data_IF_994064800727
#
_entry.id   IF_994064800727
#
_cell.length_a   1.000
_cell.length_b   1.000
_cell.length_c   1.000
_cell.angle_alpha   90.00
_cell.angle_beta   90.00
_cell.angle_gamma   90.00
#
_symmetry.space_group_name_H-M   'P 1'
#
loop_
_entity.id
_entity.type
_entity.pdbx_description
1 polymer ?
#
# COMPACT_ATOMS: atom_id res chain seq x y z
N UNK A 1 -8.40 -5.12 9.95
CA UNK A 1 -7.67 -4.54 8.78
C UNK A 1 -8.30 -2.85 8.44
N UNK A 2 -6.91 -2.14 8.00
CA UNK A 2 -6.99 -0.62 7.99
C UNK A 2 -7.99 -0.62 6.21
N UNK A 3 -8.94 -0.43 5.65
CA UNK A 3 -9.43 -0.31 4.30
C UNK A 3 -8.29 0.89 4.06
N UNK A 4 -7.86 0.85 2.70
CA UNK A 4 -6.70 1.59 1.96
C UNK A 4 -7.72 2.14 0.41
N UNK A 5 -6.68 2.64 -0.22
CA UNK A 5 -7.41 3.34 -1.44
C UNK A 5 -7.69 2.31 -2.46
N UNK A 6 -7.29 1.34 -2.59
CA UNK A 6 -7.33 0.36 -3.77
C UNK A 6 -8.90 -0.36 -2.90
N UNK A 7 -9.29 -0.59 -1.99
CA UNK A 7 -10.31 -1.18 -1.92
C UNK A 7 -11.74 -0.48 -2.52
N UNK A 8 -11.43 1.17 -3.22
CA UNK A 8 -12.54 1.23 -3.90
C UNK A 8 -12.14 1.36 -5.43
N UNK A 9 -11.29 0.44 -5.90
CA UNK A 9 -11.15 -0.03 -7.34
C UNK A 9 -12.19 -0.23 -7.75
N UNK A 10 -12.81 -0.96 -6.54
CA UNK A 10 -14.32 -2.00 -7.48
C UNK A 10 -15.25 -1.19 -6.38
N UNK A 11 -16.48 -1.49 -7.20
CA UNK A 11 -17.71 -0.56 -6.66
C UNK A 11 -18.09 -1.31 -4.93
N UNK A 12 -19.02 -0.23 -4.06
CA UNK A 12 -18.94 -0.45 -2.95
C UNK A 12 -19.61 -1.79 -2.91
N UNK A 13 -20.20 -2.21 -3.61
CA UNK A 13 -21.18 -3.85 -3.51
C UNK A 13 -19.98 -5.09 -3.45
N UNK A 14 -18.71 -4.45 -3.94
CA UNK A 14 -17.47 -5.46 -3.96
C UNK A 14 -17.16 -5.64 -2.40
N UNK A 15 -16.50 -4.52 -1.97
CA UNK A 15 -16.06 -4.33 -0.90
C UNK A 15 -16.87 -4.47 0.54
N UNK A 16 -18.51 -4.52 0.27
CA UNK A 16 -19.05 -5.14 0.80
C UNK A 16 -19.24 -6.80 1.14
N UNK A 17 -19.22 -7.00 0.09
CA UNK A 17 -18.53 -8.66 -0.43
C UNK A 17 -17.64 -8.99 0.43
N UNK A 18 -16.33 -8.61 0.31
CA UNK A 18 -15.27 -8.71 0.85
C UNK A 18 -15.33 -8.73 2.50
N UNK A 19 -16.15 -7.83 2.81
CA UNK A 19 -16.45 -7.50 4.63
C UNK A 19 -17.05 -9.12 4.77
N UNK A 20 -17.96 -9.18 3.79
CA UNK A 20 -18.84 -10.95 4.41
C UNK A 20 -17.88 -12.13 4.65
N UNK A 21 -16.88 -11.98 3.19
CA UNK A 21 -15.53 -12.91 3.19
C UNK A 21 -14.23 -12.96 4.57
N UNK A 22 -14.27 -11.91 4.85
CA UNK A 22 -13.31 -11.75 6.14
C UNK A 22 -13.73 -11.94 7.53
N UNK A 23 -12.93 -12.93 7.77
CA UNK A 23 -13.19 -12.86 9.44
C UNK A 23 -13.37 -12.31 10.64
N UNK A 24 -12.54 -11.23 10.02
CA UNK A 24 -12.05 -10.45 10.38
C UNK A 24 -12.66 -8.77 10.27
N UNK A 25 -12.62 -7.77 10.71
CA UNK A 25 -13.21 -6.44 10.58
C UNK A 25 -12.14 -5.02 9.44
N UNK A 26 -13.08 -4.84 8.62
CA UNK A 26 -12.93 -4.04 7.58
C UNK A 26 -12.90 -2.88 8.57
N UNK A 27 -11.76 -1.95 9.08
CA UNK A 27 -11.97 -0.52 9.45
C UNK A 27 -11.67 0.80 8.63
N UNK A 28 -12.29 1.65 9.05
CA UNK A 28 -12.17 3.14 8.59
C UNK A 28 -13.36 4.16 9.29
N UNK A 29 -12.21 4.88 10.11
CA UNK A 29 -13.11 5.90 11.04
C UNK A 29 -13.46 7.19 10.05
N UNK A 30 -12.81 7.72 8.99
CA UNK A 30 -12.77 8.92 8.39
C UNK A 30 -13.59 8.61 7.54
N UNK A 31 -14.28 7.76 6.55
CA UNK A 31 -15.51 7.43 5.41
C UNK A 31 -16.79 7.63 5.67
N UNK A 32 -17.11 8.49 5.00
CA UNK A 32 -18.44 9.19 5.62
C UNK A 32 -19.52 8.99 4.11
N UNK A 33 -20.81 8.71 4.39
CA UNK A 33 -21.88 8.96 3.51
C UNK A 33 -22.04 10.44 3.35
N UNK A 34 -22.24 11.49 2.55
CA UNK A 34 -22.44 13.14 2.52
C UNK A 34 -23.73 13.22 2.78
N UNK A 35 -24.70 12.18 2.69
CA UNK A 35 -26.41 12.57 2.93
C UNK A 35 -26.31 12.49 3.88
N UNK A 36 -25.59 10.99 4.97
CA UNK A 36 -26.18 10.72 6.39
C UNK A 36 -25.35 11.68 7.17
N UNK A 37 -23.95 12.08 7.07
CA UNK A 37 -23.22 12.28 7.73
C UNK A 37 -22.73 10.84 9.08
N UNK A 38 -23.21 9.78 8.28
CA UNK A 38 -22.73 8.47 8.94
C UNK A 38 -21.73 7.70 8.38
N UNK A 39 -21.30 7.35 9.25
CA UNK A 39 -19.54 6.44 8.99
C UNK A 39 -20.26 5.26 7.83
N UNK A 40 -19.32 4.81 6.90
CA UNK A 40 -19.36 3.94 6.33
C UNK A 40 -18.69 2.57 6.74
N UNK A 41 -17.73 2.84 7.58
CA UNK A 41 -17.37 1.51 8.43
C UNK A 41 -17.20 1.56 9.38
N UNK A 42 -17.14 0.51 10.20
CA UNK A 42 -16.57 0.36 12.16
C UNK A 42 -15.17 1.31 11.52
N UNK A 43 -15.21 2.46 13.12
CA UNK A 43 -13.80 2.81 13.36
C UNK A 43 -12.79 2.53 14.03
N UNK A 44 -13.19 1.29 15.00
CA UNK A 44 -12.43 0.35 15.85
C UNK A 44 -13.10 -0.83 15.54
N UNK A 45 -12.18 -1.72 15.99
CA UNK A 45 -12.28 -2.83 16.74
C UNK A 45 -11.53 -2.85 18.09
N UNK A 46 -12.14 -3.44 19.55
CA UNK A 46 -11.52 -3.59 20.31
C UNK A 46 -11.12 -5.33 20.84
N UNK A 47 -10.42 -5.51 21.54
CA UNK A 47 -9.43 -7.13 21.46
C UNK A 47 -9.08 -7.21 23.15
N UNK A 48 -9.48 -8.13 23.82
CA UNK A 48 -9.17 -8.62 25.23
C UNK A 48 -8.18 -9.42 25.19
N UNK A 49 -7.20 -9.12 25.25
CA UNK A 49 -5.83 -10.33 25.33
C UNK A 49 -5.15 -10.21 26.73
N UNK A 50 -5.29 -11.36 27.08
CA UNK A 50 -4.77 -11.67 28.90
C UNK A 50 -5.43 -10.65 29.67
N UNK A 51 -6.36 -9.82 29.81
CA UNK A 51 -7.06 -9.03 30.57
C UNK A 51 -6.34 -7.46 30.22
N UNK A 52 -5.55 -7.51 28.71
CA UNK A 52 -4.72 -6.36 28.68
C UNK A 52 -5.96 -5.55 27.55
N UNK A 53 -6.52 -5.07 27.22
CA UNK A 53 -7.65 -4.34 26.54
C UNK A 53 -7.15 -3.16 25.45
N UNK A 54 -7.04 -3.81 23.95
CA UNK A 54 -6.28 -3.29 22.84
C UNK A 54 -7.29 -2.59 21.92
N UNK A 55 -7.43 -1.16 21.81
CA UNK A 55 -8.24 -0.48 20.89
C UNK A 55 -7.51 -0.50 19.77
N UNK A 56 -7.62 -1.27 18.29
CA UNK A 56 -7.21 -0.67 16.88
C UNK A 56 -8.53 0.17 15.99
N UNK A 57 -8.19 1.14 15.62
CA UNK A 57 -8.53 2.06 14.50
C UNK A 57 -7.97 1.84 13.34
N UNK A 58 -9.31 2.33 12.58
CA UNK A 58 -8.70 1.73 10.93
C UNK A 58 -8.84 3.37 10.27
N UNK A 59 -7.90 3.91 9.57
CA UNK A 59 -7.64 4.98 8.78
C UNK A 59 -7.70 4.84 7.44
N UNK A 60 -7.94 5.80 6.92
CA UNK A 60 -7.85 5.83 5.19
C UNK A 60 -6.99 7.02 4.77
N UNK A 61 -6.17 7.27 3.69
CA UNK A 61 -5.88 8.62 3.12
C UNK A 61 -6.96 8.83 2.50
N UNK A 62 -7.19 10.24 2.62
CA UNK A 62 -8.01 10.98 2.12
C UNK A 62 -7.64 11.74 0.74
N UNK A 63 -6.85 11.12 0.16
CA UNK A 63 -6.47 11.31 -1.33
C UNK A 63 -7.09 10.17 -2.03
N UNK A 64 -7.62 9.27 -1.06
CA UNK A 64 -9.03 8.52 -1.79
C UNK A 64 -9.63 8.89 -3.08
N UNK A 65 -10.32 9.64 -2.08
CA UNK A 65 -11.57 10.81 -3.60
C UNK A 65 -10.81 11.31 -4.66
N UNK A 66 -9.68 11.70 -4.41
CA UNK A 66 -8.66 12.40 -5.42
C UNK A 66 -8.34 11.34 -6.28
N UNK A 67 -8.03 10.01 -6.16
CA UNK A 67 -7.22 8.98 -7.01
C UNK A 67 -8.25 7.96 -7.25
N UNK A 68 -9.02 7.69 -6.98
CA UNK A 68 -9.73 7.08 -7.47
C UNK A 68 -11.11 6.99 -8.40
N UNK A 69 -11.75 6.22 -8.64
CA UNK A 69 -13.10 6.31 -9.22
C UNK A 69 -14.18 7.51 -9.05
N UNK A 70 -14.04 8.81 -9.65
CA UNK A 70 -15.21 9.58 -8.89
C UNK A 70 -16.22 9.05 -9.26
N UNK A 71 -17.36 8.16 -9.86
CA UNK A 71 -18.37 7.60 -9.79
C UNK A 71 -18.83 6.77 -8.47
N UNK A 72 -17.36 6.03 -8.24
CA UNK A 72 -17.84 5.44 -6.64
C UNK A 72 -18.25 6.29 -5.48
N UNK A 73 -17.70 7.54 -5.56
CA UNK A 73 -17.27 8.80 -4.57
C UNK A 73 -18.60 9.57 -4.53
N UNK A 74 -19.86 9.64 -5.57
CA UNK A 74 -20.49 10.60 -5.40
C UNK A 74 -21.06 11.26 -3.92
N UNK A 75 -21.82 10.09 -3.05
CA UNK A 75 -22.49 10.23 -1.81
C UNK A 75 -21.14 10.15 -1.19
N UNK A 76 -19.78 9.65 -0.86
CA UNK A 76 -18.80 9.44 -0.35
C UNK A 76 -17.68 10.45 -0.17
N UNK A 77 -17.67 11.10 1.07
CA UNK A 77 -16.39 11.89 1.70
C UNK A 77 -15.18 11.13 2.75
N UNK A 78 -14.21 11.44 1.77
CA UNK A 78 -12.82 11.20 3.00
C UNK A 78 -12.14 12.39 3.76
N UNK A 79 -12.81 12.52 5.41
CA UNK A 79 -11.82 13.25 6.29
C UNK A 79 -11.10 12.97 6.26
N UNK A 80 -10.06 14.78 6.82
CA UNK A 80 -8.95 14.42 7.23
C UNK A 80 -8.34 13.34 8.77
N UNK A 81 -7.45 12.21 8.11
CA UNK A 81 -7.70 11.12 9.18
C UNK A 81 -7.14 11.42 10.41
N UNK A 82 -6.10 12.51 10.52
CA UNK A 82 -5.57 13.03 11.78
C UNK A 82 -6.21 13.51 12.50
N UNK A 83 -7.47 14.42 11.85
CA UNK A 83 -8.53 14.83 12.75
C UNK A 83 -9.51 14.11 13.78
N UNK A 84 -9.84 12.94 12.67
CA UNK A 84 -10.69 11.40 12.49
C UNK A 84 -10.14 10.86 13.93
N UNK A 85 -8.85 10.74 14.00
CA UNK A 85 -7.54 9.66 14.62
C UNK A 85 -8.24 10.58 16.28
N UNK A 86 -7.62 11.86 16.11
CA UNK A 86 -8.69 12.32 17.78
C UNK A 86 -9.51 12.34 18.11
N UNK A 87 -10.38 12.51 17.72
CA UNK A 87 -11.94 11.97 18.22
C UNK A 87 -12.46 10.60 18.40
N UNK A 88 -11.89 9.81 17.42
CA UNK A 88 -12.03 8.71 17.69
C UNK A 88 -11.36 8.04 19.21
N UNK A 89 -9.76 8.28 19.15
CA UNK A 89 -9.28 8.09 20.57
C UNK A 89 -9.89 8.98 21.79
N UNK A 90 -10.59 9.75 21.65
CA UNK A 90 -11.15 10.60 22.83
C UNK A 90 -12.37 9.74 23.14
N UNK A 91 -12.97 9.73 21.99
CA UNK A 91 -13.90 8.26 22.25
C UNK A 91 -13.92 7.20 23.16
N UNK A 92 -12.72 6.15 22.42
CA UNK A 92 -12.29 5.21 23.12
C UNK A 92 -11.90 5.52 24.85
N UNK A 93 -11.16 6.31 24.32
CA UNK A 93 -10.65 6.69 26.37
C UNK A 93 -11.80 6.89 26.99
N UNK A 94 -13.01 7.36 26.59
CA UNK A 94 -14.30 7.75 27.48
C UNK A 94 -15.28 6.47 27.87
N UNK A 95 -15.28 5.72 26.63
CA UNK A 95 -16.02 4.58 26.55
C UNK A 95 -15.79 3.18 26.65
N UNK A 96 -14.54 2.94 25.98
CA UNK A 96 -14.03 1.82 25.99
C UNK A 96 -13.02 1.43 27.05
N UNK A 97 -12.16 2.74 27.72
CA UNK A 97 -10.97 2.80 28.42
C UNK A 97 -9.88 1.56 27.92
N UNK A 98 -9.76 1.67 26.61
CA UNK A 98 -7.99 0.69 26.19
C UNK A 98 -6.66 1.51 27.38
N UNK A 99 -5.87 0.26 27.67
CA UNK A 99 -4.88 0.20 27.91
C UNK A 99 -3.76 0.56 26.73
N UNK A 100 -4.19 -0.19 25.67
CA UNK A 100 -3.53 -0.14 24.60
C UNK A 100 -4.32 0.36 22.97
N UNK A 101 -3.83 1.80 22.53
CA UNK A 101 -4.44 2.63 21.20
C UNK A 101 -3.22 1.78 20.30
N UNK A 102 -3.83 1.32 19.19
CA UNK A 102 -3.01 1.44 17.67
C UNK A 102 -3.94 1.81 16.65
N UNK A 103 -3.46 2.31 16.04
CA UNK A 103 -4.26 2.77 14.34
C UNK A 103 -3.55 1.82 13.27
N UNK A 104 -4.57 1.40 12.60
CA UNK A 104 -3.75 0.59 11.46
C UNK A 104 -4.21 1.48 10.61
N UNK A 105 -3.22 1.89 9.71
CA UNK A 105 -3.66 3.05 8.73
C UNK A 105 -3.55 2.74 7.27
N UNK A 106 -4.01 4.02 6.48
CA UNK A 106 -3.18 3.60 5.28
C UNK A 106 -3.17 4.87 4.32
N UNK A 107 -1.83 5.56 5.02
CA UNK A 107 -1.77 6.97 4.47
C UNK A 107 -0.24 7.02 4.53
N UNK A 108 0.60 6.38 4.36
CA UNK A 108 1.75 6.37 4.29
C UNK A 108 2.69 7.00 4.87
N UNK A 109 3.91 6.70 5.00
CA UNK A 109 5.24 6.85 6.00
C UNK A 109 6.34 7.96 4.98
N UNK A 110 5.70 9.78 5.15
CA UNK A 110 7.12 9.93 4.36
C UNK A 110 8.05 10.37 5.39
N UNK A 111 9.27 11.02 5.30
CA UNK A 111 10.63 11.19 5.97
C UNK A 111 10.35 12.38 6.07
N UNK A 112 10.58 12.72 7.52
CA UNK A 112 9.93 13.97 8.46
C UNK A 112 8.79 14.40 8.09
N UNK A 113 7.65 13.54 7.72
CA UNK A 113 6.23 14.12 7.27
C UNK A 113 6.62 14.95 6.02
N UNK A 114 7.36 15.01 5.07
CA UNK A 114 7.63 15.27 3.97
C UNK A 114 6.85 14.87 2.73
N UNK A 115 5.77 15.03 2.98
CA UNK A 115 4.36 14.21 2.07
C UNK A 115 4.55 14.85 0.49
N UNK A 116 4.98 15.78 0.36
CA UNK A 116 4.89 16.37 -0.77
C UNK A 116 3.42 16.46 -1.27
N UNK A 117 3.46 16.29 -2.85
CA UNK A 117 1.49 16.28 -3.59
C UNK A 117 0.96 15.45 -2.74
N UNK A 118 1.32 14.37 -2.12
CA UNK A 118 0.34 13.64 -1.16
C UNK A 118 -0.37 14.24 -0.19
N UNK A 119 -1.67 13.57 0.57
CA UNK A 119 -2.08 14.16 1.49
C UNK A 119 -1.40 13.71 3.15
N UNK A 120 -1.26 14.32 4.04
CA UNK A 120 -0.57 14.35 5.02
C UNK A 120 -0.51 12.53 5.69
N UNK A 121 0.71 12.59 6.18
CA UNK A 121 1.02 10.92 6.54
C UNK A 121 0.73 10.67 7.50
N UNK A 122 1.39 8.89 8.24
CA UNK A 122 1.43 8.61 9.70
C UNK A 122 2.42 9.67 10.53
N UNK A 123 3.56 10.17 9.96
CA UNK A 123 4.33 10.85 10.74
C UNK A 123 3.86 12.21 11.46
N UNK A 124 3.15 12.76 10.11
CA UNK A 124 2.49 14.15 10.61
C UNK A 124 1.25 14.00 11.41
N UNK A 125 0.79 12.67 11.33
CA UNK A 125 -0.82 12.31 12.06
C UNK A 125 -0.19 12.10 13.91
N UNK A 126 0.88 11.31 13.74
CA UNK A 126 2.00 11.18 15.34
C UNK A 126 2.46 12.86 15.64
N UNK A 127 2.59 13.43 14.83
CA UNK A 127 3.12 14.88 15.91
C UNK A 127 1.41 15.97 15.86
N UNK A 128 0.56 15.30 15.13
CA UNK A 128 -0.41 16.36 15.56
C UNK A 128 -1.07 16.17 16.89
N UNK A 129 -1.27 14.69 17.11
CA UNK A 129 -1.74 14.11 18.68
C UNK A 129 -0.81 14.81 19.82
N UNK A 130 -1.27 14.54 20.72
CA UNK A 130 -0.40 14.82 22.11
C UNK A 130 0.07 13.87 22.09
N UNK A 131 1.22 13.56 23.28
CA UNK A 131 2.43 13.01 22.60
C UNK A 131 2.02 11.15 23.67
N UNK A 132 2.86 10.59 22.84
CA UNK A 132 1.89 9.04 23.15
C UNK A 132 0.53 8.57 23.35
N UNK A 133 -0.35 9.48 22.15
CA UNK A 133 -1.73 9.43 21.94
C UNK A 133 -2.11 7.71 21.83
N UNK A 134 -1.28 7.55 21.07
CA UNK A 134 -0.79 5.96 20.21
C UNK A 134 0.18 5.14 20.43
N UNK A 135 0.23 3.90 20.80
CA UNK A 135 1.08 3.26 21.13
C UNK A 135 1.88 3.00 19.57
N UNK A 136 1.30 2.21 18.84
CA UNK A 136 1.87 2.26 17.31
C UNK A 136 1.06 2.41 16.36
N UNK A 137 1.30 3.26 15.40
CA UNK A 137 0.66 3.02 13.86
C UNK A 137 1.60 2.17 12.88
N UNK A 138 0.25 0.96 12.44
CA UNK A 138 0.64 -0.08 11.56
C UNK A 138 0.29 0.74 10.62
N UNK A 139 0.87 0.72 9.12
CA UNK A 139 1.37 2.12 8.09
C UNK A 139 0.99 0.94 7.01
N UNK A 140 0.53 1.82 5.86
CA UNK A 140 0.33 1.34 4.57
C UNK A 140 0.59 2.45 3.58
N UNK A 141 -0.01 2.31 2.07
CA UNK A 141 0.10 3.25 1.06
C UNK A 141 1.02 3.24 0.54
N UNK A 142 2.20 3.86 1.27
CA UNK A 142 3.51 4.35 0.96
C UNK A 142 4.19 3.27 0.21
N UNK A 143 3.96 2.01 0.75
CA UNK A 143 4.74 0.68 0.29
C UNK A 143 5.99 0.42 0.84
N UNK A 144 6.63 0.92 1.91
CA UNK A 144 7.84 0.74 2.61
C UNK A 144 8.14 0.10 3.01
N UNK A 145 9.14 -1.00 3.27
CA UNK A 145 10.17 -1.17 4.80
C UNK A 145 10.39 0.21 5.15
N UNK A 146 9.27 0.14 6.46
CA UNK A 146 9.92 1.64 7.79
C UNK A 146 10.94 1.11 8.18
N UNK A 147 12.62 1.31 7.65
CA UNK A 147 13.63 0.76 8.53
C UNK A 147 14.36 2.02 8.71
N UNK A 148 14.98 2.68 9.53
CA UNK A 148 15.70 3.85 9.75
C UNK A 148 16.44 3.56 9.33
N UNK A 149 17.32 4.68 8.72
CA UNK A 149 19.04 4.81 8.31
C UNK A 149 19.39 5.38 9.56
N UNK A 150 18.82 6.88 9.59
CA UNK A 150 19.38 7.53 10.65
C UNK A 150 17.71 8.53 11.39
N UNK A 151 17.91 9.21 11.97
CA UNK A 151 16.85 10.48 12.62
C UNK A 151 15.96 10.82 11.40
N UNK A 152 14.55 10.44 11.60
CA UNK A 152 13.57 11.07 10.41
C UNK A 152 14.51 10.52 8.92
N UNK A 153 14.95 9.46 8.37
CA UNK A 153 15.60 9.26 7.11
C UNK A 153 15.23 7.36 6.95
N UNK A 154 14.33 6.95 6.34
CA UNK A 154 14.03 5.62 5.78
C UNK A 154 15.32 4.85 5.09
N UNK A 155 15.71 3.69 5.41
CA UNK A 155 16.93 3.78 4.52
C UNK A 155 16.94 3.22 3.17
N UNK A 156 17.29 3.65 2.07
CA UNK A 156 17.44 3.48 0.70
C UNK A 156 17.71 2.12 0.58
N UNK A 157 16.66 1.30 -0.59
CA UNK A 157 16.90 -0.61 -1.00
C UNK A 157 17.88 -1.04 0.23
N UNK A 158 16.56 -1.02 1.17
CA UNK A 158 16.35 -2.01 2.85
C UNK A 158 16.84 -3.63 2.25
N UNK A 159 17.72 -4.36 3.07
CA UNK A 159 17.94 -5.91 2.19
C UNK A 159 17.35 -6.41 3.30
N UNK A 160 16.85 -7.33 2.39
CA UNK A 160 16.04 -8.67 3.83
C UNK A 160 16.68 -9.34 4.59
N UNK A 161 16.55 -9.19 5.49
CA UNK A 161 17.09 -10.17 6.57
C UNK A 161 18.01 -9.65 7.49
N UNK A 162 18.46 -8.21 7.39
CA UNK A 162 19.02 -7.21 8.52
C UNK A 162 18.27 -6.62 9.30
N UNK A 163 18.91 -5.71 10.20
CA UNK A 163 18.17 -5.08 11.55
C UNK A 163 17.34 -4.15 10.81
N UNK A 164 15.95 -4.12 11.53
CA UNK A 164 15.13 -2.81 11.22
C UNK A 164 14.68 -2.08 12.38
N UNK A 165 15.53 -0.50 12.78
CA UNK A 165 14.36 0.12 13.46
C UNK A 165 13.56 0.85 12.69
N UNK A 166 12.45 0.75 13.49
CA UNK A 166 11.22 1.53 13.19
C UNK A 166 11.14 3.08 13.38
N UNK A 167 10.33 3.98 12.77
CA UNK A 167 10.54 5.21 13.39
C UNK A 167 9.93 5.64 14.86
N UNK A 168 10.08 6.64 14.92
CA UNK A 168 9.37 6.82 16.56
C UNK A 168 8.92 8.39 16.32
N UNK A 169 7.52 8.73 16.77
CA UNK A 169 7.36 10.19 16.35
C UNK A 169 6.50 10.89 17.76
N UNK A 170 6.93 11.37 18.60
CA UNK A 170 5.95 12.18 19.71
C UNK A 170 5.52 11.08 20.79
N UNK A 171 6.23 9.89 20.76
CA UNK A 171 6.31 8.89 21.52
C UNK A 171 5.07 7.47 21.36
N UNK A 172 4.85 7.87 20.00
CA UNK A 172 4.43 6.72 19.05
C UNK A 172 5.51 5.87 17.75
N UNK A 173 5.09 4.59 17.75
CA UNK A 173 6.01 3.78 16.65
C UNK A 173 5.22 3.69 15.46
N UNK A 174 5.80 4.21 14.41
CA UNK A 174 5.08 4.10 12.86
C UNK A 174 6.00 2.76 12.85
N UNK A 175 5.28 1.62 11.65
CA UNK A 175 6.03 0.77 11.19
C UNK A 175 5.26 0.44 9.96
N UNK A 176 5.55 -0.29 8.97
CA UNK A 176 5.29 -0.92 7.55
C UNK A 176 6.33 -1.39 7.51
N UNK A 177 5.36 -2.36 6.72
CA UNK A 177 6.26 -3.92 6.13
C UNK A 177 6.11 -4.27 4.38
N UNK A 178 6.47 -2.76 3.71
CA UNK A 178 6.71 -3.08 2.49
C UNK A 178 5.54 -3.31 1.77
N UNK A 179 5.17 -4.69 0.76
CA UNK A 179 4.26 -4.51 0.11
C UNK A 179 4.32 -6.54 -0.42
N UNK A 180 3.06 -6.90 -1.02
CA UNK A 180 2.89 -8.18 -1.57
C UNK A 180 3.18 -8.94 -0.41
N UNK A 181 3.27 -9.55 0.72
CA UNK A 181 3.71 -9.85 1.39
C UNK A 181 4.87 -10.58 2.12
N UNK A 182 5.61 -10.13 0.92
CA UNK A 182 7.54 -10.15 1.09
C UNK A 182 8.23 -10.00 2.46
N UNK A 183 6.74 -9.43 3.51
CA UNK A 183 7.62 -9.15 4.92
C UNK A 183 6.26 -9.55 6.16
N UNK A 184 6.78 -10.21 6.88
CA UNK A 184 5.29 -10.00 8.21
C UNK A 184 6.94 -9.52 9.01
N UNK A 185 5.81 -8.13 9.16
CA UNK A 185 6.07 -7.14 10.76
C UNK A 185 6.35 -7.54 12.05
N UNK A 186 7.10 -7.70 12.64
CA UNK A 186 7.00 -8.21 14.11
C UNK A 186 7.41 -7.40 14.84
N UNK A 187 6.30 -6.55 15.98
CA UNK A 187 6.71 -5.79 16.76
C UNK A 187 6.46 -6.81 18.18
N UNK A 188 7.91 -7.19 18.90
CA UNK A 188 7.81 -7.74 20.37
C UNK A 188 7.50 -6.93 21.46
N UNK A 189 6.50 -6.60 22.25
CA UNK A 189 6.08 -5.33 23.23
C UNK A 189 5.97 -6.25 24.37
N UNK A 190 6.36 -5.79 25.50
CA UNK A 190 5.90 -5.55 26.47
C UNK A 190 4.84 -4.57 27.36
N UNK A 191 3.80 -5.02 28.20
CA UNK A 191 3.11 -4.53 28.81
C UNK A 191 3.39 -4.86 30.50
N UNK A 192 3.33 -3.24 30.94
CA UNK A 192 3.34 -3.46 32.55
C UNK A 192 3.02 -2.28 33.12
N UNK A 193 1.73 -2.33 34.20
CA UNK A 193 1.29 -1.22 34.77
C UNK A 193 0.99 -0.13 33.74
N UNK A 194 0.20 -0.62 32.78
CA UNK A 194 -0.05 0.70 31.76
C UNK A 194 0.69 1.56 30.53
N UNK A 195 2.25 1.12 31.04
CA UNK A 195 3.26 1.24 30.07
C UNK A 195 3.33 0.25 29.33
N UNK A 196 3.35 0.53 28.03
CA UNK A 196 3.99 -0.44 26.79
C UNK A 196 4.94 -0.07 26.41
N UNK A 197 6.13 -0.84 26.31
CA UNK A 197 7.65 -0.92 25.57
C UNK A 197 7.95 -1.84 24.80
N UNK A 198 8.75 -1.43 23.84
CA UNK A 198 8.83 -1.97 22.39
C UNK A 198 10.43 -2.94 22.87
N UNK A 199 10.30 -4.00 22.82
CA UNK A 199 11.86 -4.76 23.09
C UNK A 199 12.50 -5.16 22.10
N UNK A 200 11.43 -5.36 20.71
CA UNK A 200 12.26 -5.75 19.30
C UNK A 200 11.19 -5.74 18.56
N UNK A 201 11.95 -5.34 16.99
CA UNK A 201 11.58 -5.05 16.23
C UNK A 201 12.27 -5.70 14.50
N UNK A 202 11.50 -6.48 13.85
CA UNK A 202 12.18 -6.97 12.73
C UNK A 202 11.27 -7.53 11.58
N UNK A 203 11.65 -6.97 10.45
CA UNK A 203 10.86 -7.55 9.45
C UNK A 203 11.15 -9.03 8.85
N UNK A 204 10.54 -10.52 9.04
CA UNK A 204 10.58 -11.37 8.54
C UNK A 204 10.15 -12.14 7.13
N UNK A 205 12.17 -12.10 6.29
CA UNK A 205 11.39 -12.17 5.04
C UNK A 205 10.55 -13.54 4.57
N UNK A 206 9.28 -13.45 3.54
CA UNK A 206 8.64 -14.37 3.24
C UNK A 206 9.67 -15.29 2.04
N UNK A 207 10.72 -16.15 2.47
CA UNK A 207 10.60 -16.73 1.17
C UNK A 207 11.39 -15.38 -0.29
N UNK A 208 11.76 -14.69 0.15
CA UNK A 208 12.96 -13.55 -0.41
C UNK A 208 14.25 -14.42 -0.99
N UNK A 209 14.09 -14.10 -2.33
CA UNK A 209 15.93 -14.58 -3.04
C UNK A 209 16.27 -13.26 -3.75
N UNK A 210 17.59 -13.42 -3.64
CA UNK A 210 18.80 -12.79 -4.32
C UNK A 210 19.04 -13.60 -5.82
N UNK A 211 19.75 -12.69 -6.46
CA UNK A 211 20.20 -13.16 -7.44
C UNK A 211 21.88 -12.84 -7.35
N UNK A 212 22.51 -14.29 -7.40
CA UNK A 212 24.17 -14.34 -7.68
C UNK A 212 24.47 -14.81 -8.78
N UNK A 213 25.43 -14.09 -9.12
CA UNK A 213 26.25 -14.21 -10.57
C UNK A 213 27.18 -15.22 -10.44
N UNK A 214 27.77 -16.47 -10.75
CA UNK A 214 28.67 -17.05 -10.66
C UNK A 214 29.74 -17.10 -11.17
N UNK A 215 30.87 -17.86 -11.16
CA UNK A 215 32.14 -17.28 -12.03
C UNK A 215 32.40 -17.79 -13.50
N UNK A 216 31.04 -18.74 -13.93
CA UNK A 216 30.53 -18.83 -14.95
C UNK A 216 29.98 -18.01 -15.77
N UNK A 217 29.50 -16.87 -15.19
CA UNK A 217 28.45 -15.78 -16.09
C UNK A 217 27.48 -16.25 -15.99
N UNK A 218 26.98 -17.81 -15.65
CA UNK A 218 25.32 -18.11 -15.13
C UNK A 218 25.08 -17.25 -13.56
N UNK A 219 23.81 -17.18 -13.82
CA UNK A 219 23.44 -16.09 -12.35
C UNK A 219 21.83 -17.33 -11.89
N UNK A 220 22.23 -17.51 -10.53
CA UNK A 220 21.05 -18.61 -9.54
C UNK A 220 20.25 -17.11 -8.65
N UNK A 221 18.90 -17.65 -7.96
CA UNK A 221 18.26 -17.18 -7.06
C UNK A 221 18.86 -17.59 -6.08
N UNK A 222 19.02 -17.51 -4.58
CA UNK A 222 19.42 -17.79 -3.20
C UNK A 222 18.43 -16.83 -2.45
N UNK A 223 18.01 -18.16 -1.27
CA UNK A 223 17.05 -17.27 -0.25
C UNK A 223 17.94 -16.24 0.32
N UNK A 224 17.46 -15.40 1.14
CA UNK A 224 18.08 -14.43 2.38
C UNK A 224 18.10 -15.37 3.18
N UNK A 225 17.02 -16.33 3.30
CA UNK A 225 17.14 -16.15 5.50
C UNK A 225 16.45 -17.71 4.76
N UNK A 226 16.48 -19.13 5.71
CA UNK A 226 16.10 -20.08 5.80
C UNK A 226 14.35 -20.20 4.85
N UNK A 227 14.39 -21.34 4.06
CA UNK A 227 13.06 -21.09 3.27
C UNK A 227 11.64 -21.49 4.03
N UNK A 228 10.97 -20.79 4.14
CA UNK A 228 9.37 -21.38 4.84
C UNK A 228 8.80 -22.15 4.18
N UNK A 229 8.43 -23.14 4.39
CA UNK A 229 7.25 -24.06 3.77
C UNK A 229 6.24 -23.76 3.63
N UNK A 230 5.59 -23.55 2.86
CA UNK A 230 4.17 -23.57 2.36
C UNK A 230 3.45 -24.43 2.94
N UNK A 231 2.67 -23.70 3.61
CA UNK A 231 1.20 -24.36 4.33
C UNK A 231 -0.01 -25.22 3.61
N UNK A 232 0.20 -26.81 3.65
CA UNK A 232 -0.75 -27.29 2.75
C UNK A 232 -2.17 -27.11 2.51
N UNK A 233 -2.57 -26.33 4.06
CA UNK A 233 -4.07 -26.05 4.06
C UNK A 233 -4.51 -24.83 3.10
N UNK A 234 -3.46 -24.01 3.01
CA UNK A 234 -3.63 -22.99 2.38
C UNK A 234 -3.26 -23.09 0.86
N UNK A 235 -2.11 -24.20 0.79
CA UNK A 235 -2.05 -24.86 -0.92
C UNK A 235 -3.74 -25.09 -1.13
N UNK A 236 -4.19 -25.60 -0.71
CA UNK A 236 -5.37 -26.57 -0.75
C UNK A 236 -6.42 -25.40 -1.32
N UNK A 237 -6.59 -24.22 0.21
CA UNK A 237 -7.78 -22.92 -0.34
C UNK A 237 -7.68 -22.51 -1.25
N UNK A 238 -6.07 -22.12 -1.95
CA UNK A 238 -5.55 -21.18 -2.89
C UNK A 238 -5.94 -21.90 -4.37
N UNK A 239 -5.45 -23.25 -4.59
CA UNK A 239 -5.23 -23.46 -5.88
C UNK A 239 -6.60 -23.83 -6.38
N UNK A 240 -7.60 -23.63 -5.98
CA UNK A 240 -8.97 -23.78 -7.31
C UNK A 240 -9.05 -21.83 -7.67
N UNK A 241 -8.55 -21.12 -6.95
CA UNK A 241 -9.29 -19.65 -7.22
C UNK A 241 -7.61 -19.53 -8.16
N UNK A 242 -6.31 -20.37 -7.78
CA UNK A 242 -5.13 -19.96 -9.38
C UNK A 242 -5.31 -20.27 -10.22
N UNK A 243 -6.24 -22.06 -10.27
CA UNK A 243 -6.19 -22.17 -11.46
C UNK A 243 -7.54 -21.53 -12.06
N UNK A 244 -8.57 -21.29 -11.34
CA UNK A 244 -9.50 -20.42 -12.42
C UNK A 244 -9.24 -19.11 -12.66
N UNK A 245 -8.17 -18.50 -12.10
CA UNK A 245 -7.37 -16.86 -12.55
C UNK A 245 -6.63 -17.29 -13.76
N UNK A 246 -5.99 -17.86 -13.89
CA UNK A 246 -5.04 -18.59 -14.84
C UNK A 246 -5.65 -18.88 -16.61
N UNK A 247 -6.82 -20.07 -15.90
CA UNK A 247 -8.01 -20.11 -16.74
C UNK A 247 -8.50 -18.46 -17.72
N UNK A 248 -8.72 -17.33 -16.84
CA UNK A 248 -8.98 -16.39 -17.63
C UNK A 248 -8.13 -15.62 -18.08
N UNK A 249 -6.90 -15.21 -17.33
CA UNK A 249 -5.97 -14.70 -18.10
C UNK A 249 -4.64 -14.94 -18.90
N UNK A 250 -4.61 -16.52 -19.20
CA UNK A 250 -4.04 -17.40 -19.79
C UNK A 250 -4.05 -16.65 -21.62
N UNK A 251 -5.56 -15.39 -21.88
CA UNK A 251 -5.91 -16.03 -23.14
C UNK A 251 -4.52 -14.81 -23.68
N UNK A 252 -4.48 -15.43 -24.98
CA UNK A 252 -3.36 -14.74 -25.93
C UNK A 252 -4.06 -13.65 -26.44
N UNK A 253 -3.27 -12.61 -26.68
CA UNK A 253 -3.98 -11.26 -27.50
C UNK A 253 -3.24 -10.42 -28.21
N UNK A 254 -2.18 -10.73 -28.33
CA UNK A 254 -1.10 -9.95 -29.11
C UNK A 254 0.24 -10.59 -29.29
N UNK A 255 1.22 -11.05 -29.76
CA UNK A 255 3.07 -10.89 -29.61
C UNK A 255 3.51 -9.72 -30.23
N UNK A 256 4.94 -10.01 -29.46
CA UNK A 256 5.33 -8.47 -30.05
C UNK A 256 6.80 -9.95 -30.60
N UNK A 257 7.99 -8.83 -30.96
CA UNK A 257 9.18 -9.52 -31.58
C UNK A 257 10.49 -9.59 -30.69
N UNK A 258 9.94 -8.46 -29.68
CA UNK A 258 11.48 -8.52 -28.75
C UNK A 258 10.95 -7.88 -27.45
N UNK A 259 11.62 -7.38 -26.37
CA UNK A 259 11.23 -7.19 -24.96
C UNK A 259 10.70 -5.84 -24.73
N UNK A 260 9.77 -5.89 -23.84
CA UNK A 260 9.64 -4.40 -23.72
C UNK A 260 9.97 -4.02 -22.56
N UNK A 261 10.53 -3.04 -22.03
CA UNK A 261 11.37 -2.87 -20.90
C UNK A 261 10.87 -2.29 -19.77
N UNK A 262 10.06 -3.13 -18.88
CA UNK A 262 9.85 -2.40 -17.74
C UNK A 262 10.42 -2.74 -16.49
N UNK A 263 11.39 -3.08 -16.18
CA UNK A 263 12.41 -3.45 -15.25
C UNK A 263 12.38 -1.65 -14.37
N UNK A 264 12.07 -1.91 -13.12
CA UNK A 264 12.37 -0.36 -12.13
C UNK A 264 13.72 -0.05 -12.73
N UNK A 265 14.81 -0.67 -12.41
CA UNK A 265 16.11 -0.02 -12.50
C UNK A 265 16.15 0.57 -13.89
N UNK A 266 14.99 0.38 -15.08
CA UNK A 266 15.27 1.38 -16.12
C UNK A 266 14.33 2.56 -16.51
N UNK A 267 12.88 1.89 -16.13
CA UNK A 267 11.74 2.68 -16.26
C UNK A 267 12.11 4.24 -15.19
N UNK A 268 12.28 3.72 -14.64
CA UNK A 268 12.76 5.23 -13.58
C UNK A 268 13.91 6.41 -13.95
N UNK A 269 14.34 5.83 -14.96
CA UNK A 269 15.72 6.59 -14.95
C UNK A 269 15.96 7.02 -16.57
N UNK A 270 15.51 6.39 -17.36
CA UNK A 270 15.39 6.49 -18.98
C UNK A 270 14.24 6.06 -19.58
N UNK A 271 13.72 6.51 -20.74
CA UNK A 271 12.73 5.94 -21.54
C UNK A 271 12.64 4.91 -22.17
N UNK A 272 11.63 3.84 -22.02
CA UNK A 272 11.97 2.76 -22.31
C UNK A 272 11.07 2.46 -23.34
N UNK A 273 11.12 1.09 -24.42
CA UNK A 273 9.97 0.93 -25.48
C UNK A 273 8.81 0.58 -24.43
N UNK A 274 8.74 -0.07 -23.40
CA UNK A 274 7.14 -0.31 -22.94
C UNK A 274 6.20 0.68 -22.13
N UNK A 275 7.20 1.92 -21.88
CA UNK A 275 6.55 2.87 -21.77
C UNK A 275 6.26 3.92 -22.98
N UNK A 276 6.68 3.23 -24.01
CA UNK A 276 6.58 4.47 -25.64
C UNK A 276 4.82 3.57 -25.55
N UNK A 277 4.99 2.56 -25.50
CA UNK A 277 3.88 1.73 -26.01
C UNK A 277 2.94 2.09 -25.23
N UNK A 278 2.72 1.75 -23.84
CA UNK A 278 1.91 2.62 -23.28
C UNK A 278 1.22 3.60 -23.40
N UNK A 279 2.15 4.75 -23.49
CA UNK A 279 1.57 5.98 -23.85
C UNK A 279 0.92 6.20 -25.32
N UNK A 280 1.06 5.48 -26.33
CA UNK A 280 0.82 5.30 -27.72
C UNK A 280 -0.56 4.97 -28.07
N UNK A 281 -1.05 4.22 -26.71
CA UNK A 281 -2.23 3.29 -26.49
C UNK A 281 -3.13 4.60 -26.03
N UNK A 282 -2.55 5.20 -24.68
CA UNK A 282 -3.48 6.12 -24.13
C UNK A 282 -3.91 7.61 -25.50
N UNK A 283 -2.64 7.92 -25.80
CA UNK A 283 -3.03 8.94 -26.93
C UNK A 283 -3.96 8.49 -28.63
N UNK A 284 -3.98 6.84 -29.01
CA UNK A 284 -4.99 6.15 -29.53
C UNK A 284 -6.59 6.50 -28.54
N UNK A 285 -6.32 5.78 -27.15
CA UNK A 285 -8.28 5.81 -27.18
C UNK A 285 -8.29 7.31 -26.45
N UNK A 286 -7.54 8.11 -26.07
CA UNK A 286 -7.75 9.33 -25.58
C UNK A 286 -7.73 10.45 -26.75
N UNK A 287 -7.35 10.32 -28.02
CA UNK A 287 -7.32 11.43 -29.11
C UNK A 287 -6.25 12.01 -28.89
N UNK A 288 -5.65 12.00 -28.02
CA UNK A 288 -5.02 13.34 -27.65
C UNK A 288 -3.18 13.29 -28.42
N UNK A 289 -2.62 14.56 -28.56
CA UNK A 289 -1.40 14.86 -30.03
C UNK A 289 -0.52 14.28 -28.88
N UNK A 290 -0.41 14.14 -27.63
CA UNK A 290 1.03 14.13 -26.71
C UNK A 290 0.78 13.23 -25.50
N UNK A 291 1.18 12.47 -24.75
CA UNK A 291 1.00 11.91 -23.23
C UNK A 291 2.40 11.75 -22.39
N UNK A 292 2.03 11.92 -21.19
CA UNK A 292 3.03 11.55 -20.30
C UNK A 292 2.50 10.36 -19.05
N UNK A 293 3.54 9.83 -18.69
CA UNK A 293 3.35 8.84 -17.10
C UNK A 293 4.54 8.76 -16.54
N UNK A 294 3.91 8.43 -15.33
CA UNK A 294 5.30 8.64 -14.63
C UNK A 294 6.39 6.86 -14.66
N UNK A 295 7.49 6.76 -14.79
CA UNK A 295 7.75 5.59 -14.88
C UNK A 295 7.60 4.79 -13.72
N UNK A 296 7.10 4.98 -12.86
CA UNK A 296 6.58 4.39 -11.66
C UNK A 296 5.64 3.25 -11.85
N UNK A 297 4.54 3.78 -13.07
CA UNK A 297 3.73 3.41 -13.12
C UNK A 297 3.88 1.77 -14.07
N UNK A 298 4.83 1.82 -14.44
CA UNK A 298 4.67 0.39 -15.31
C UNK A 298 5.80 -0.92 -14.34
N UNK A 299 5.48 -1.08 -14.12
CA UNK A 299 5.54 -2.57 -13.41
C UNK A 299 6.20 -4.05 -13.37
N UNK A 300 5.97 -4.41 -14.34
CA UNK A 300 6.85 -5.32 -15.09
C UNK A 300 6.93 -5.46 -16.49
N UNK A 301 7.90 -6.31 -17.22
CA UNK A 301 8.67 -6.67 -18.32
C UNK A 301 7.80 -7.38 -19.43
N UNK A 302 7.70 -6.88 -20.92
CA UNK A 302 6.83 -7.64 -21.84
C UNK A 302 8.17 -9.04 -22.45
N UNK A 303 8.14 -10.18 -22.03
CA UNK A 303 9.21 -10.51 -23.68
C UNK A 303 8.76 -10.57 -24.30
N UNK A 304 9.72 -11.22 -25.32
CA UNK A 304 9.13 -10.99 -26.82
C UNK A 304 8.89 -12.79 -26.64
N UNK A 305 7.71 -12.42 -27.94
CA UNK A 305 6.52 -13.73 -27.77
C UNK A 305 4.99 -13.36 -27.75
N UNK A 306 4.67 -14.20 -27.38
CA UNK A 306 3.13 -14.38 -27.37
C UNK A 306 2.82 -13.40 -25.87
N UNK A 307 1.69 -12.19 -26.17
CA UNK A 307 1.54 -11.32 -24.88
C UNK A 307 -0.04 -11.77 -24.82
N UNK A 308 -0.12 -12.45 -23.43
CA UNK A 308 -1.51 -12.59 -22.93
C UNK A 308 -2.12 -11.36 -22.00
N UNK A 309 -3.47 -11.88 -22.19
CA UNK A 309 -3.37 -10.50 -20.82
C UNK A 309 -3.14 -10.30 -19.15
N UNK A 310 -2.64 -11.33 -19.19
CA UNK A 310 -1.68 -11.34 -17.46
C UNK A 310 -0.71 -11.04 -17.81
N UNK A 311 0.20 -10.98 -19.03
CA UNK A 311 1.28 -10.39 -19.06
C UNK A 311 0.83 -8.18 -19.35
N UNK A 312 -0.32 -8.13 -19.83
CA UNK A 312 -0.35 -6.85 -19.73
C UNK A 312 -1.34 -6.07 -18.07
N UNK A 313 -1.92 -6.93 -17.18
CA UNK A 313 -2.28 -6.40 -16.17
C UNK A 313 -0.63 -7.00 -15.19
N UNK A 314 0.48 -7.78 -15.03
CA UNK A 314 1.30 -7.18 -14.34
C UNK A 314 2.04 -6.21 -14.39
N UNK A 315 1.79 -5.30 -15.80
CA UNK A 315 2.66 -4.11 -16.42
C UNK A 315 1.47 -2.89 -15.77
N UNK A 316 0.44 -3.30 -15.63
CA UNK A 316 -0.85 -1.71 -15.34
C UNK A 316 -1.27 -2.72 -14.35
N UNK A 317 -0.82 -2.79 -12.74
CA UNK A 317 -1.93 -3.49 -12.43
C UNK A 317 -2.59 -2.93 -10.95
N UNK A 318 -2.27 -2.06 -11.26
CA UNK A 318 -3.26 -0.35 -9.76
C UNK A 318 -4.24 0.07 -10.48
N UNK A 319 -5.38 -0.31 -11.47
CA UNK A 319 -6.29 0.21 -12.38
C UNK A 319 -6.68 1.48 -12.25
N UNK A 320 -5.19 2.18 -12.54
CA UNK A 320 -5.34 3.21 -12.84
C UNK A 320 -6.28 4.01 -14.48
N UNK A 321 -7.29 4.94 -14.13
CA UNK A 321 -7.93 5.53 -14.81
C UNK A 321 -6.97 6.48 -16.23
N UNK A 322 -7.57 5.99 -16.94
CA UNK A 322 -7.07 7.09 -18.41
C UNK A 322 -7.93 8.27 -18.21
N UNK A 323 -6.89 9.35 -18.24
CA UNK A 323 -7.71 10.92 -18.31
C UNK A 323 -7.01 11.85 -19.18
N UNK A 324 -7.48 12.63 -19.97
CA UNK A 324 -6.98 13.81 -20.60
C UNK A 324 -7.29 15.51 -20.55
N UNK A 325 -6.60 16.16 -20.85
CA UNK A 325 -6.51 17.53 -20.59
C UNK A 325 -6.66 18.56 -21.81
N UNK A 326 -7.60 19.28 -22.45
CA UNK A 326 -7.49 20.45 -23.03
C UNK A 326 -6.80 21.30 -22.82
N UNK A 327 -5.39 21.81 -23.21
CA UNK A 327 -4.58 22.51 -22.55
C UNK A 327 -3.83 23.73 -23.72
N UNK A 328 -3.78 25.16 -23.84
CA UNK A 328 -2.93 26.37 -24.56
C UNK A 328 -1.64 25.86 -24.87
N UNK A 329 -1.15 25.97 -26.04
CA UNK A 329 0.37 25.64 -26.28
C UNK A 329 1.34 26.47 -25.07
N UNK A 330 0.88 27.50 -24.43
CA UNK A 330 1.55 27.81 -23.16
C UNK A 330 1.10 27.33 -21.70
N UNK A 331 0.37 26.49 -21.66
CA UNK A 331 0.15 25.22 -20.47
C UNK A 331 0.82 24.27 -20.67
N UNK A 332 0.96 23.40 -21.68
CA UNK A 332 1.93 22.77 -22.50
C UNK A 332 3.21 23.25 -21.96
N UNK A 333 3.48 24.14 -22.49
CA UNK A 333 5.28 24.68 -22.43
C UNK A 333 5.09 24.61 -21.06
N UNK A 334 4.51 25.17 -20.27
CA UNK A 334 4.77 25.39 -18.71
C UNK A 334 4.81 24.03 -17.48
N UNK A 335 3.96 23.05 -18.19
CA UNK A 335 3.78 21.56 -17.46
C UNK A 335 4.62 20.76 -18.07
N UNK A 336 5.53 20.99 -19.17
CA UNK A 336 7.00 19.80 -19.61
C UNK A 336 7.91 20.60 -18.55
N UNK A 337 8.14 21.90 -18.67
CA UNK A 337 8.80 22.63 -18.14
C UNK A 337 9.68 22.18 -16.84
#
# INVERSE_FOLDING_TARGET
>A
MAIGNHEFDNPLSVLRQQEKWASFPLLSANIYQKSTQQRLFKPYAVFDKQGVKIAVIGLTTDDTAKIGNPEYFTDIEFRVPAQEARQVVEQLRKDEKPDVIIAATHMGHYDDGNHGSNAPGDVEMARSLPAGYLDMIVGGHSQDPVCMASENHKQVDYVPGTPCAPDRQNGTWIVQAHEWGKYVGRADFQFRNGELKLMHYQLIPVNLKKKVEKADGSSERVYYTQAIAEDPSMMKLLTPFQEKGQAQLGVKIGSVNGKLEGDRSKVRFVQTNLARMLLAAQIERANADFAVMSGGGVRDSIEAGDITYKNVLKVQPFGNTLVYADMKGSEVQQYLA
#
